data_IF_196070074219
#
_entry.id   IF_196070074219
#
_cell.length_a   1.000
_cell.length_b   1.000
_cell.length_c   1.000
_cell.angle_alpha   90.00
_cell.angle_beta   90.00
_cell.angle_gamma   90.00
#
_symmetry.space_group_name_H-M   'P 1'
#
loop_
_entity.id
_entity.type
_entity.pdbx_description
1 polymer ?
#
# COMPACT_ATOMS: atom_id res chain seq x y z
N UNK A 1 -12.95 5.54 -18.25
CA UNK A 1 -13.16 4.61 -17.33
C UNK A 1 -14.78 4.02 -16.70
N UNK A 2 -15.28 4.66 -16.14
CA UNK A 2 -16.69 4.96 -15.54
C UNK A 2 -17.60 4.50 -16.28
N UNK A 3 -17.42 5.26 -17.90
CA UNK A 3 -18.00 4.74 -18.57
C UNK A 3 -18.56 3.57 -19.13
N UNK A 4 -17.13 2.95 -19.19
CA UNK A 4 -16.51 1.60 -19.57
C UNK A 4 -17.40 0.86 -18.54
N UNK A 5 -17.47 0.86 -17.58
CA UNK A 5 -18.20 -0.03 -16.03
C UNK A 5 -19.47 0.05 -16.58
N UNK A 6 -20.21 0.98 -17.18
CA UNK A 6 -21.46 1.42 -17.13
C UNK A 6 -21.77 0.89 -18.31
N UNK A 7 -21.44 1.00 -19.41
CA UNK A 7 -21.74 0.36 -20.43
C UNK A 7 -21.53 -1.31 -20.57
N UNK A 8 -20.82 -1.30 -19.92
CA UNK A 8 -20.77 -3.04 -19.47
C UNK A 8 -21.67 -3.79 -18.67
N UNK A 9 -21.88 -3.39 -17.54
CA UNK A 9 -22.45 -4.00 -16.19
C UNK A 9 -23.80 -3.07 -16.20
N UNK A 10 -24.05 -2.09 -16.69
CA UNK A 10 -25.33 -0.98 -16.38
C UNK A 10 -26.46 -1.04 -17.16
N UNK A 11 -26.59 -1.53 -18.80
CA UNK A 11 -27.52 -1.01 -19.41
C UNK A 11 -28.68 -2.09 -19.17
N UNK A 12 -28.88 -3.05 -18.42
CA UNK A 12 -30.00 -4.02 -18.01
C UNK A 12 -30.21 -4.55 -16.66
N UNK A 13 -28.85 -4.17 -15.90
CA UNK A 13 -28.78 -4.55 -14.52
C UNK A 13 -27.79 -3.59 -13.54
N UNK A 14 -29.13 -3.10 -12.93
CA UNK A 14 -28.14 -1.92 -12.31
C UNK A 14 -27.55 -2.45 -10.30
N UNK A 15 -28.14 -3.41 -10.53
CA UNK A 15 -27.65 -4.17 -9.12
C UNK A 15 -25.80 -4.18 -9.51
N UNK A 16 -25.66 -4.84 -11.06
CA UNK A 16 -24.22 -4.98 -11.27
C UNK A 16 -23.36 -4.27 -10.76
N UNK A 17 -23.67 -2.70 -11.30
CA UNK A 17 -23.07 -1.57 -10.51
C UNK A 17 -22.68 -1.27 -9.22
N UNK A 18 -24.14 -1.84 -8.51
CA UNK A 18 -23.42 -1.55 -6.71
C UNK A 18 -22.24 -2.73 -6.70
N UNK A 19 -21.85 -3.62 -7.04
CA UNK A 19 -21.02 -4.59 -7.03
C UNK A 19 -20.25 -3.95 -7.39
N UNK A 20 -19.84 -3.42 -8.72
CA UNK A 20 -18.55 -2.95 -9.18
C UNK A 20 -18.22 -1.70 -8.34
N UNK A 21 -19.10 -0.57 -8.12
CA UNK A 21 -19.18 0.39 -7.01
C UNK A 21 -18.44 -0.46 -5.57
N UNK A 22 -18.46 -0.92 -5.17
CA UNK A 22 -18.94 -1.37 -3.25
C UNK A 22 -17.30 -2.24 -3.27
N UNK A 23 -16.66 -3.13 -4.82
CA UNK A 23 -15.29 -3.64 -4.67
C UNK A 23 -14.68 -1.97 -5.02
N UNK A 24 -14.76 -1.58 -5.78
CA UNK A 24 -13.69 -0.46 -6.15
C UNK A 24 -13.56 0.54 -4.37
N UNK A 25 -14.90 1.14 -3.88
CA UNK A 25 -14.64 1.72 -2.64
C UNK A 25 -14.19 1.05 -1.73
N UNK A 26 -14.14 -0.51 -1.23
CA UNK A 26 -13.63 -0.99 -0.56
C UNK A 26 -11.87 -1.64 -0.73
N UNK A 27 -11.75 -1.35 -2.03
CA UNK A 27 -10.38 -2.15 -2.83
C UNK A 27 -10.77 -3.75 -2.58
N UNK A 28 -11.64 -4.30 -3.31
CA UNK A 28 -11.99 -5.75 -3.27
C UNK A 28 -11.29 -6.07 -4.87
N UNK A 29 -10.04 -6.71 -4.81
CA UNK A 29 -9.70 -7.65 -6.00
C UNK A 29 -10.62 -8.82 -6.27
N UNK A 30 -11.21 -8.70 -7.80
CA UNK A 30 -11.57 -9.67 -8.49
C UNK A 30 -10.75 -10.56 -8.94
N UNK A 31 -10.03 -11.74 -8.26
CA UNK A 31 -8.89 -12.85 -9.24
C UNK A 31 -9.79 -13.97 -9.60
N UNK A 32 -9.44 -14.66 -10.61
CA UNK A 32 -10.07 -15.72 -11.22
C UNK A 32 -11.68 -15.96 -10.79
N UNK A 33 -12.27 -16.49 -10.13
CA UNK A 33 -13.59 -17.03 -9.11
C UNK A 33 -14.17 -16.08 -8.28
N UNK A 34 -12.97 -15.43 -7.67
CA UNK A 34 -13.15 -15.30 -5.97
C UNK A 34 -13.09 -13.56 -5.87
N UNK A 35 -13.45 -13.51 -4.81
CA UNK A 35 -13.38 -11.39 -3.98
C UNK A 35 -12.08 -11.92 -2.99
N UNK A 36 -11.47 -10.79 -3.25
CA UNK A 36 -10.50 -10.79 -2.16
C UNK A 36 -10.01 -9.20 -1.86
N UNK A 37 -9.66 -9.55 -0.43
CA UNK A 37 -9.36 -8.38 0.31
C UNK A 37 -8.30 -8.36 0.60
N UNK A 38 -7.01 -7.63 0.21
CA UNK A 38 -5.80 -8.04 0.10
C UNK A 38 -5.73 -9.68 -0.27
N UNK A 39 -5.23 -10.41 0.82
CA UNK A 39 -5.06 -11.77 0.83
C UNK A 39 -5.89 -12.69 1.01
N UNK A 40 -7.21 -11.91 1.95
CA UNK A 40 -8.31 -12.59 2.23
C UNK A 40 -9.31 -13.01 1.01
N UNK A 41 -9.61 -14.31 1.29
CA UNK A 41 -10.65 -14.35 0.60
C UNK A 41 -12.12 -13.71 0.53
N UNK A 42 -13.00 -13.00 0.05
CA UNK A 42 -14.26 -12.60 0.50
C UNK A 42 -15.25 -13.85 0.27
N UNK A 43 -15.84 -14.46 1.04
CA UNK A 43 -17.13 -15.52 0.04
C UNK A 43 -18.39 -14.47 0.07
N UNK A 44 -18.27 -14.77 -1.64
CA UNK A 44 -19.31 -14.32 -2.13
C UNK A 44 -20.69 -13.84 -1.74
N UNK A 45 -21.46 -14.78 -0.56
CA UNK A 45 -22.54 -14.52 0.27
C UNK A 45 -22.15 -13.15 1.01
N UNK A 46 -21.37 -13.37 1.58
CA UNK A 46 -21.10 -11.85 2.24
C UNK A 46 -21.08 -10.24 1.36
N UNK A 47 -20.35 -10.38 0.30
CA UNK A 47 -20.44 -9.98 -0.89
C UNK A 47 -21.66 -9.18 -1.42
N UNK A 48 -22.44 -10.36 -1.18
CA UNK A 48 -24.06 -9.89 -1.75
C UNK A 48 -24.59 -9.33 -1.07
N UNK A 49 -24.83 -10.29 0.32
CA UNK A 49 -25.40 -9.17 1.63
C UNK A 49 -24.86 -7.41 2.00
N UNK A 50 -23.37 -7.47 1.33
CA UNK A 50 -23.29 -5.91 1.39
C UNK A 50 -23.68 -5.16 0.79
N UNK A 51 -23.79 -5.72 -0.73
CA UNK A 51 -24.20 -4.68 -2.17
C UNK A 51 -25.66 -4.85 -1.77
N UNK A 52 -26.64 -5.98 -0.87
CA UNK A 52 -27.98 -5.63 -1.39
C UNK A 52 -28.30 -6.56 -2.38
N UNK A 53 -27.93 -7.11 -2.88
CA UNK A 53 -28.29 -7.84 -3.90
C UNK A 53 -27.66 -9.74 -4.28
N UNK A 54 -28.68 -10.77 -5.35
CA UNK A 54 -28.85 -11.65 -5.04
C UNK A 54 -27.47 -12.19 -5.23
N UNK A 55 -27.26 -13.81 -4.72
CA UNK A 55 -25.53 -14.14 -4.84
C UNK A 55 -25.39 -14.37 -6.19
N UNK A 56 -25.96 -14.97 -6.88
CA UNK A 56 -25.95 -15.07 -8.58
C UNK A 56 -25.73 -13.89 -9.27
N UNK A 57 -26.29 -12.99 -9.17
CA UNK A 57 -25.91 -11.36 -9.55
C UNK A 57 -24.22 -11.13 -9.34
N UNK A 58 -23.85 -11.61 -7.65
CA UNK A 58 -22.66 -11.48 -7.45
C UNK A 58 -21.49 -12.01 -8.45
N UNK A 59 -21.79 -13.45 -8.41
CA UNK A 59 -21.25 -14.28 -9.68
C UNK A 59 -21.16 -14.22 -11.17
N UNK A 60 -21.95 -13.49 -11.56
CA UNK A 60 -22.32 -13.67 -12.68
C UNK A 60 -21.26 -11.89 -13.14
N UNK A 61 -21.48 -10.98 -12.04
CA UNK A 61 -20.80 -10.14 -12.44
C UNK A 61 -19.13 -10.08 -12.68
N UNK A 62 -19.15 -11.09 -11.63
CA UNK A 62 -17.76 -11.42 -11.59
C UNK A 62 -16.67 -12.46 -12.51
N UNK A 63 -17.58 -12.88 -13.60
CA UNK A 63 -17.86 -13.42 -14.66
C UNK A 63 -17.29 -12.77 -15.64
N UNK A 64 -18.17 -11.68 -16.35
CA UNK A 64 -18.29 -10.78 -17.09
C UNK A 64 -17.16 -9.61 -17.04
N UNK A 65 -16.52 -9.01 -15.12
CA UNK A 65 -15.28 -8.28 -14.97
C UNK A 65 -14.28 -9.50 -15.75
N UNK A 66 -14.03 -10.46 -15.92
CA UNK A 66 -12.81 -11.33 -16.08
C UNK A 66 -13.31 -11.32 -17.29
N UNK A 67 -14.10 -11.73 -18.21
CA UNK A 67 -14.25 -11.86 -19.32
C UNK A 67 -13.97 -10.50 -20.01
N UNK A 68 -13.80 -9.40 -19.54
CA UNK A 68 -13.20 -8.05 -20.30
C UNK A 68 -11.71 -8.01 -19.85
N UNK A 69 -10.29 -8.17 -20.39
CA UNK A 69 -9.08 -8.02 -19.87
C UNK A 69 -9.12 -6.88 -19.58
N UNK A 70 -9.67 -5.57 -20.26
CA UNK A 70 -9.22 -4.24 -18.95
C UNK A 70 -10.16 -4.07 -17.63
N UNK A 71 -11.29 -4.75 -17.64
CA UNK A 71 -11.85 -4.44 -16.40
C UNK A 71 -11.26 -5.76 -15.35
N UNK A 72 -10.79 -6.62 -15.88
CA UNK A 72 -9.78 -7.58 -15.74
C UNK A 72 -8.45 -6.83 -15.13
N UNK A 73 -7.30 -6.34 -15.84
CA UNK A 73 -6.28 -5.83 -15.42
C UNK A 73 -6.37 -4.78 -14.70
N UNK A 74 -7.70 -3.83 -14.22
CA UNK A 74 -8.02 -3.30 -12.98
C UNK A 74 -8.38 -3.96 -11.40
N UNK A 75 -9.64 -4.30 -11.94
CA UNK A 75 -10.10 -5.07 -10.11
C UNK A 75 -8.76 -6.10 -9.50
N UNK A 76 -8.12 -7.09 -10.94
CA UNK A 76 -7.43 -7.65 -10.44
C UNK A 76 -6.32 -7.02 -9.31
N UNK A 77 -6.22 -5.74 -9.87
CA UNK A 77 -5.08 -5.20 -9.26
C UNK A 77 -5.68 -4.12 -7.98
N UNK A 78 -7.02 -4.06 -7.30
CA UNK A 78 -7.60 -3.69 -6.52
C UNK A 78 -6.92 -3.87 -5.56
N UNK A 79 -6.64 -2.80 -4.62
CA UNK A 79 -6.07 -3.39 -2.80
C UNK A 79 -6.69 -2.26 -2.39
N UNK A 80 -7.25 -2.77 -1.25
CA UNK A 80 -7.28 -1.87 0.01
C UNK A 80 -6.10 -0.53 0.83
N UNK A 81 -6.64 0.24 0.53
CA UNK A 81 -5.52 1.84 0.94
C UNK A 81 -5.42 1.44 2.21
N UNK A 82 -4.98 0.77 2.88
CA UNK A 82 -5.28 0.34 4.52
C UNK A 82 -6.66 0.24 5.59
N UNK A 83 -6.38 0.35 6.86
CA UNK A 83 -6.93 0.45 7.45
C UNK A 83 -7.20 1.97 7.76
N UNK A 84 -8.36 2.58 7.89
CA UNK A 84 -8.62 3.96 8.67
C UNK A 84 -7.68 4.09 9.97
N UNK A 85 -6.88 4.42 9.98
CA UNK A 85 -6.30 4.39 11.69
C UNK A 85 -6.75 5.70 12.59
N UNK A 86 -7.50 6.27 11.86
CA UNK A 86 -8.44 7.47 12.82
C UNK A 86 -9.00 7.28 14.08
N UNK A 87 -9.77 5.98 14.42
CA UNK A 87 -10.26 5.37 15.33
C UNK A 87 -9.38 4.99 16.44
N UNK A 88 -8.22 4.61 16.16
CA UNK A 88 -7.46 4.15 17.05
C UNK A 88 -5.67 5.05 17.13
N UNK A 89 -5.65 6.06 16.15
CA UNK A 89 -4.61 7.02 16.53
C UNK A 89 -3.88 7.43 17.51
N UNK A 90 -5.24 7.66 18.36
CA UNK A 90 -4.77 8.27 19.73
C UNK A 90 -4.35 7.27 20.46
N UNK A 91 -5.07 6.05 20.62
CA UNK A 91 -4.25 4.90 21.40
C UNK A 91 -2.90 3.92 21.11
N UNK A 92 -2.81 4.39 19.36
CA UNK A 92 -1.28 3.80 18.99
C UNK A 92 -0.27 5.60 18.68
N UNK A 93 -0.75 6.59 19.35
CA UNK A 93 0.39 7.88 19.66
C UNK A 93 0.46 8.34 18.37
N UNK A 94 -0.35 8.33 16.94
CA UNK A 94 -0.25 8.39 15.46
C UNK A 94 -0.44 9.78 15.35
N UNK A 95 0.19 10.47 14.89
CA UNK A 95 -0.46 12.05 14.59
C UNK A 95 -1.70 11.03 12.73
N UNK A 96 -2.55 11.05 12.46
CA UNK A 96 -3.40 11.24 11.52
C UNK A 96 -3.79 12.43 10.40
N UNK A 97 -2.91 12.24 9.85
CA UNK A 97 -3.84 13.57 8.71
C UNK A 97 -4.35 13.20 7.51
N UNK A 98 -5.56 13.47 7.31
CA UNK A 98 -7.11 13.37 6.81
C UNK A 98 -6.50 14.34 5.21
N UNK A 99 -6.40 13.61 3.94
CA UNK A 99 -6.21 14.26 2.99
C UNK A 99 -7.61 13.85 2.25
N UNK A 100 -8.28 15.56 2.13
CA UNK A 100 -9.32 15.35 0.77
C UNK A 100 -8.41 15.67 -0.50
N UNK A 101 -8.56 15.14 -1.16
CA UNK A 101 -7.97 15.74 -2.38
C UNK A 101 -9.11 16.23 -3.38
N UNK A 102 -9.02 17.31 -3.33
CA UNK A 102 -10.16 18.63 -4.05
C UNK A 102 -10.12 18.50 -5.47
N UNK A 103 -8.57 18.10 -5.97
CA UNK A 103 -8.02 17.96 -7.52
C UNK A 103 -7.19 17.23 -7.86
N UNK A 104 -7.15 16.31 -8.72
CA UNK A 104 -6.22 15.72 -9.43
C UNK A 104 -5.21 16.39 -10.23
N UNK A 105 -5.25 17.51 -9.89
CA UNK A 105 -3.76 18.14 -10.79
C UNK A 105 -3.23 18.53 -9.79
N UNK A 106 -3.27 18.76 -8.47
CA UNK A 106 -2.46 19.03 -7.06
C UNK A 106 -1.61 18.14 -6.80
N UNK A 107 -0.35 17.86 -6.96
CA UNK A 107 0.45 16.76 -6.42
C UNK A 107 0.09 16.32 -4.47
N UNK A 108 -0.09 14.99 -4.04
CA UNK A 108 -0.15 15.36 -2.79
C UNK A 108 0.77 15.62 -1.67
N UNK A 109 2.01 15.68 -2.85
CA UNK A 109 3.56 16.72 -2.18
C UNK A 109 3.43 17.79 -2.12
N UNK A 110 2.59 18.35 -2.95
CA UNK A 110 2.76 20.15 -2.98
C UNK A 110 1.78 20.53 -1.93
N UNK A 111 0.45 19.63 -1.64
CA UNK A 111 -0.37 20.25 -0.53
C UNK A 111 0.33 19.66 0.97
N UNK A 112 1.14 18.71 0.96
CA UNK A 112 1.21 18.71 2.15
C UNK A 112 2.63 19.64 2.44
N UNK A 113 3.56 20.07 1.51
CA UNK A 113 4.20 21.29 1.73
C UNK A 113 3.76 22.44 1.81
N UNK A 114 2.83 22.74 1.51
CA UNK A 114 1.48 24.31 2.10
C UNK A 114 1.33 23.85 2.96
N UNK A 115 0.96 22.75 3.46
CA UNK A 115 0.12 22.91 4.93
C UNK A 115 1.23 22.51 6.07
N UNK A 116 2.59 21.90 5.84
CA UNK A 116 3.82 21.57 6.19
C UNK A 116 4.16 22.54 6.84
N UNK A 117 4.64 24.03 5.62
CA UNK A 117 5.28 25.08 5.73
C UNK A 117 4.74 26.09 6.84
N UNK A 118 3.68 26.19 6.98
CA UNK A 118 2.82 26.43 8.80
C UNK A 118 3.48 26.18 9.92
N UNK A 119 3.83 24.87 9.54
CA UNK A 119 4.64 23.96 11.07
C UNK A 119 6.08 24.55 11.09
N UNK A 120 6.70 24.78 11.95
CA UNK A 120 8.10 25.05 11.83
C UNK A 120 9.15 24.02 11.40
N UNK A 121 9.31 24.22 9.99
CA UNK A 121 9.97 23.49 9.27
C UNK A 121 11.58 23.57 9.32
N UNK A 122 12.35 24.14 10.64
CA UNK A 122 13.31 24.50 10.72
C UNK A 122 13.61 22.54 11.95
N UNK A 123 12.60 22.62 12.78
CA UNK A 123 12.68 21.45 13.90
C UNK A 123 12.89 19.98 12.65
N UNK A 124 12.26 20.34 12.11
CA UNK A 124 11.68 18.86 11.02
C UNK A 124 13.74 18.34 10.54
N UNK A 125 13.91 19.67 9.81
CA UNK A 125 15.44 19.73 8.74
C UNK A 125 15.84 19.44 9.59
N UNK A 126 16.57 19.95 11.00
CA UNK A 126 17.67 19.26 12.15
C UNK A 126 17.50 17.91 12.46
N UNK A 127 15.98 17.42 12.26
CA UNK A 127 15.79 16.13 13.03
C UNK A 127 15.44 15.17 12.24
N UNK A 128 15.31 15.26 10.78
CA UNK A 128 16.04 14.31 9.53
C UNK A 128 17.48 14.19 8.89
N UNK A 129 18.29 15.55 9.34
CA UNK A 129 19.31 15.64 9.38
C UNK A 129 20.22 14.95 10.16
N UNK A 130 19.65 14.84 11.68
CA UNK A 130 20.65 14.17 12.72
C UNK A 130 20.03 12.64 12.36
N UNK A 131 19.10 12.31 11.90
CA UNK A 131 18.75 10.74 11.43
C UNK A 131 19.62 10.34 10.40
N UNK A 132 19.79 11.18 9.75
CA UNK A 132 20.56 10.47 8.11
C UNK A 132 21.79 10.72 8.40
N UNK A 133 22.73 11.59 9.43
CA UNK A 133 24.04 11.52 10.11
C UNK A 133 24.29 10.05 10.62
N UNK A 134 22.85 10.70 12.24
CA UNK A 134 23.47 8.67 12.55
C UNK A 134 23.01 7.76 11.78
N UNK A 135 22.81 7.49 10.64
CA UNK A 135 22.78 6.44 9.38
C UNK A 135 23.87 5.97 9.44
N UNK A 136 24.45 7.41 8.80
CA UNK A 136 26.18 7.61 8.14
C UNK A 136 26.91 7.22 9.34
N UNK A 137 26.90 7.44 10.50
CA UNK A 137 27.54 7.37 11.54
C UNK A 137 27.67 5.48 11.81
N UNK A 138 26.65 5.29 11.61
CA UNK A 138 26.12 3.46 12.36
C UNK A 138 26.93 3.18 11.20
N UNK A 139 26.79 3.32 9.97
CA UNK A 139 27.47 2.67 8.53
C UNK A 139 28.82 2.62 8.83
N UNK A 140 29.56 3.96 8.82
CA UNK A 140 31.12 3.80 9.11
C UNK A 140 31.25 3.01 10.78
N UNK A 141 31.19 2.79 11.21
CA UNK A 141 31.18 2.10 12.42
C UNK A 141 30.93 0.65 12.15
N UNK A 142 29.66 0.40 11.55
CA UNK A 142 29.80 -1.46 11.15
C UNK A 142 31.06 -1.59 10.03
N UNK A 143 31.01 -0.35 9.13
CA UNK A 143 32.44 -0.90 8.44
C UNK A 143 33.88 -0.72 8.73
N UNK A 144 34.08 0.41 10.13
CA UNK A 144 35.14 -0.43 10.73
C UNK A 144 35.36 -0.87 11.20
N UNK A 145 34.05 -1.65 11.80
CA UNK A 145 34.45 -3.20 12.23
C UNK A 145 34.85 -4.20 11.77
N UNK A 146 34.19 -4.01 10.30
CA UNK A 146 34.11 -5.04 9.33
C UNK A 146 35.84 -5.17 8.71
N UNK A 147 36.31 -3.98 8.97
CA UNK A 147 37.70 -3.84 8.93
C UNK A 147 38.76 -4.14 9.63
N UNK A 148 38.86 -3.89 10.79
CA UNK A 148 39.15 -4.52 11.77
C UNK A 148 39.13 -5.84 12.20
N UNK A 149 38.05 -6.62 11.66
CA UNK A 149 37.79 -8.01 12.03
C UNK A 149 38.80 -8.60 10.80
N UNK A 150 38.87 -8.03 9.47
CA UNK A 150 40.14 -8.27 8.21
C UNK A 150 41.42 -8.30 8.86
N UNK A 151 41.93 -7.57 9.58
CA UNK A 151 43.09 -7.25 9.92
C UNK A 151 43.23 -8.06 10.93
N UNK A 152 42.92 -8.24 11.72
CA UNK A 152 42.80 -9.35 12.99
C UNK A 152 42.96 -10.99 12.28
N UNK A 153 41.94 -10.84 11.01
CA UNK A 153 42.06 -12.28 10.92
C UNK A 153 43.42 -12.54 9.46
N UNK A 154 44.00 -11.11 9.41
CA UNK A 154 45.38 -11.46 8.23
C UNK A 154 46.28 -11.52 9.39
N UNK A 155 46.51 -11.01 10.39
CA UNK A 155 47.61 -11.27 11.36
C UNK A 155 47.40 -12.48 12.67
N UNK A 156 46.49 -13.18 12.25
CA UNK A 156 46.07 -14.54 12.56
C UNK A 156 47.04 -15.67 11.70
N UNK A 157 46.87 -15.33 10.69
CA UNK A 157 47.56 -16.60 9.34
C UNK A 157 49.57 -16.50 9.54
N UNK A 158 49.75 -15.54 10.13
CA UNK A 158 51.23 -15.60 10.65
C UNK A 158 51.86 -16.08 11.93
N UNK A 159 51.69 -16.88 12.15
CA UNK A 159 52.37 -17.41 13.20
C UNK A 159 52.19 -19.41 13.06
N UNK A 160 52.63 -19.86 12.16
CA UNK A 160 53.41 -21.00 11.83
C UNK A 160 54.54 -20.99 10.51
N UNK A 161 55.65 -21.03 10.92
CA UNK A 161 56.91 -21.31 9.64
C UNK A 161 58.08 -20.52 10.74
N UNK A 162 58.70 -21.94 11.55
CA UNK A 162 60.15 -21.53 11.38
C UNK A 162 60.71 -22.42 12.66
N UNK A 163 61.01 -23.67 12.00
CA UNK A 163 61.63 -24.89 12.51
C UNK A 163 62.29 -25.29 11.99
N UNK A 164 63.75 -25.26 12.00
CA UNK A 164 65.24 -25.03 11.62
C UNK A 164 66.20 -24.09 11.75
#
# INVERSE_FOLDING_TARGET
>A
MWNKIEQLLGPHHPERLKIARLCIENGLAIRDDGIYLNQIEIPTARVARAAGVDRRTVVETVRMIRSDGGLQAIFGRLQSAGLSLKGIAKQLGLGVLESQSIDSRRSLSAAIRDRMSGLDTQAWQHGTQKMEIRKVEERRLMMAKVNLSQTIGERGLLRTFSFN
#
